data_IF_537416697227
#
_entry.id   IF_537416697227
#
_cell.length_a   1.000
_cell.length_b   1.000
_cell.length_c   1.000
_cell.angle_alpha   90.00
_cell.angle_beta   90.00
_cell.angle_gamma   90.00
#
_symmetry.space_group_name_H-M   'P 1'
#
loop_
_entity.id
_entity.type
_entity.pdbx_description
1 polymer ?
#
# COMPACT_ATOMS: atom_id res chain seq x y z
N UNK A 1 34.07 -57.85 -47.66
CA UNK A 1 33.34 -56.90 -48.25
C UNK A 1 32.84 -55.94 -47.00
N UNK A 2 33.09 -54.65 -47.01
CA UNK A 2 32.91 -53.69 -45.81
C UNK A 2 31.44 -52.73 -46.16
N UNK A 3 31.26 -52.81 -45.19
CA UNK A 3 30.38 -51.17 -45.27
C UNK A 3 29.98 -50.78 -43.56
N UNK A 4 30.84 -49.71 -43.23
CA UNK A 4 30.61 -49.08 -42.51
C UNK A 4 29.33 -48.21 -41.98
N UNK A 5 29.07 -48.30 -40.52
CA UNK A 5 28.23 -46.93 -40.27
C UNK A 5 28.93 -46.45 -39.32
N UNK A 6 28.77 -45.05 -39.67
CA UNK A 6 29.60 -43.95 -38.78
C UNK A 6 27.70 -43.60 -37.90
N UNK A 7 28.06 -43.84 -36.40
CA UNK A 7 27.02 -43.37 -35.27
C UNK A 7 27.59 -42.30 -34.48
N UNK A 8 27.15 -41.24 -34.67
CA UNK A 8 27.04 -39.80 -34.44
C UNK A 8 26.66 -39.79 -32.61
N UNK A 9 27.49 -39.61 -31.87
CA UNK A 9 27.58 -38.74 -30.50
C UNK A 9 25.98 -38.61 -30.30
N UNK A 10 25.06 -39.32 -29.37
CA UNK A 10 24.48 -38.78 -28.62
C UNK A 10 24.90 -37.89 -27.39
N UNK A 11 24.72 -36.92 -27.02
CA UNK A 11 24.85 -35.90 -26.27
C UNK A 11 24.06 -36.15 -25.06
N UNK A 12 24.73 -36.55 -24.05
CA UNK A 12 24.04 -36.54 -22.60
C UNK A 12 24.47 -35.72 -21.50
N UNK A 13 23.18 -35.44 -21.40
CA UNK A 13 22.93 -33.80 -20.83
C UNK A 13 23.30 -34.98 -19.09
N UNK A 14 24.59 -34.11 -18.16
CA UNK A 14 24.61 -34.52 -17.12
C UNK A 14 24.31 -33.32 -16.22
N UNK A 15 23.64 -33.43 -15.01
CA UNK A 15 22.53 -32.10 -14.64
C UNK A 15 23.71 -31.64 -13.54
N UNK A 16 24.90 -32.50 -13.17
CA UNK A 16 25.86 -31.92 -11.97
C UNK A 16 27.21 -31.44 -12.21
N UNK A 17 27.48 -30.97 -13.78
CA UNK A 17 28.74 -31.04 -13.96
C UNK A 17 28.56 -29.48 -13.47
N UNK A 18 29.75 -28.79 -12.99
CA UNK A 18 29.91 -27.21 -12.73
C UNK A 18 30.19 -26.97 -14.13
N UNK A 19 29.61 -25.73 -14.54
CA UNK A 19 30.24 -24.85 -15.75
C UNK A 19 31.60 -24.06 -15.65
N UNK A 20 32.83 -25.09 -16.26
CA UNK A 20 33.84 -24.26 -16.27
C UNK A 20 34.19 -23.34 -17.20
N UNK A 21 34.43 -22.15 -16.38
CA UNK A 21 34.70 -20.79 -16.90
C UNK A 21 35.46 -20.83 -18.41
N UNK A 22 34.97 -20.61 -19.17
CA UNK A 22 35.85 -20.41 -20.19
C UNK A 22 36.66 -18.71 -20.30
N UNK A 23 37.80 -18.96 -20.89
CA UNK A 23 39.04 -18.32 -20.72
C UNK A 23 38.20 -17.12 -21.64
N UNK A 24 38.29 -15.88 -21.03
CA UNK A 24 38.54 -14.55 -22.22
C UNK A 24 39.59 -14.24 -22.90
N UNK A 25 39.50 -15.22 -23.98
CA UNK A 25 40.47 -14.23 -25.04
C UNK A 25 40.16 -13.11 -25.45
N UNK A 26 41.00 -11.89 -25.39
CA UNK A 26 41.31 -10.88 -25.14
C UNK A 26 41.90 -10.66 -26.77
N UNK A 27 41.08 -10.28 -27.79
CA UNK A 27 41.34 -10.10 -29.07
C UNK A 27 39.70 -9.29 -29.67
N UNK A 28 40.26 -7.97 -30.25
CA UNK A 28 39.32 -6.86 -30.70
C UNK A 28 38.91 -5.43 -30.15
N UNK A 29 39.35 -4.66 -30.01
CA UNK A 29 38.76 -3.27 -30.27
C UNK A 29 37.48 -3.46 -30.38
N UNK A 30 36.65 -2.79 -29.49
CA UNK A 30 35.46 -1.54 -29.39
C UNK A 30 34.79 -1.66 -28.20
N UNK A 31 35.27 -1.01 -27.38
CA UNK A 31 34.89 -0.49 -25.59
C UNK A 31 33.42 0.30 -26.06
N UNK A 32 32.47 -1.01 -25.24
CA UNK A 32 31.03 -0.75 -25.34
C UNK A 32 31.06 -0.77 -24.10
N UNK A 33 31.29 -0.10 -23.14
CA UNK A 33 30.52 -0.19 -22.06
C UNK A 33 29.27 0.20 -22.12
N UNK A 34 28.05 -0.69 -21.68
CA UNK A 34 26.93 -0.35 -21.39
C UNK A 34 26.55 1.07 -21.14
N UNK A 35 25.59 1.59 -22.44
CA UNK A 35 25.52 3.23 -22.49
C UNK A 35 24.14 3.21 -21.39
N UNK A 36 24.60 3.37 -20.09
CA UNK A 36 23.69 4.05 -19.08
C UNK A 36 22.64 5.15 -19.02
N UNK A 37 23.63 5.83 -20.41
CA UNK A 37 22.65 7.18 -20.57
C UNK A 37 21.64 6.98 -21.57
N UNK A 38 21.89 5.55 -22.51
CA UNK A 38 20.48 5.43 -23.25
C UNK A 38 19.61 4.54 -22.03
N UNK A 39 20.02 3.76 -21.06
CA UNK A 39 19.21 3.16 -20.20
C UNK A 39 18.18 4.63 -19.38
N UNK A 40 18.85 5.10 -18.96
CA UNK A 40 18.08 6.03 -18.14
C UNK A 40 17.39 6.92 -19.10
N UNK A 41 17.57 7.36 -20.04
CA UNK A 41 16.60 7.96 -21.47
C UNK A 41 15.50 7.28 -22.13
N UNK A 42 14.97 5.65 -21.49
CA UNK A 42 14.49 4.79 -21.72
C UNK A 42 13.63 4.88 -20.50
N UNK A 43 13.81 5.01 -19.65
CA UNK A 43 13.43 4.76 -18.25
C UNK A 43 12.18 6.23 -17.65
N UNK A 44 12.88 7.39 -17.94
CA UNK A 44 12.49 8.85 -18.18
C UNK A 44 11.55 8.62 -19.25
N UNK A 45 11.85 8.16 -20.24
CA UNK A 45 10.50 8.61 -21.73
C UNK A 45 8.88 7.66 -20.88
N UNK A 46 9.70 6.27 -20.48
CA UNK A 46 8.68 5.67 -19.57
C UNK A 46 7.84 6.10 -18.64
N UNK A 47 8.75 7.04 -17.84
CA UNK A 47 7.69 7.57 -16.41
C UNK A 47 6.87 9.06 -17.22
N UNK A 48 7.61 9.76 -18.35
CA UNK A 48 6.53 10.85 -18.72
C UNK A 48 5.58 10.45 -19.49
N UNK A 49 5.72 9.31 -20.21
CA UNK A 49 4.40 8.75 -21.04
C UNK A 49 3.44 8.14 -19.73
N UNK A 50 3.70 7.57 -18.58
CA UNK A 50 2.83 7.04 -17.24
C UNK A 50 2.02 8.57 -17.43
N UNK A 51 2.92 9.80 -16.44
CA UNK A 51 2.61 10.85 -16.04
C UNK A 51 1.57 11.41 -17.15
N UNK A 52 2.05 11.92 -18.26
CA UNK A 52 1.23 12.26 -19.53
C UNK A 52 -0.19 11.56 -19.17
N UNK A 53 -0.38 10.06 -19.40
CA UNK A 53 -1.88 9.08 -19.27
C UNK A 53 -2.47 9.89 -17.98
N UNK A 54 -2.09 9.97 -16.53
CA UNK A 54 -2.56 10.07 -15.47
C UNK A 54 -2.62 12.14 -15.33
N UNK A 55 -1.86 12.87 -16.03
CA UNK A 55 -2.30 13.69 -16.05
C UNK A 55 -3.70 14.97 -17.17
N UNK A 56 -3.73 13.78 -18.46
CA UNK A 56 -4.78 13.67 -19.47
C UNK A 56 -5.96 13.32 -18.88
N UNK A 57 -6.13 11.91 -17.74
CA UNK A 57 -7.02 11.10 -17.66
C UNK A 57 -7.65 12.03 -16.78
N UNK A 58 -6.98 12.77 -15.70
CA UNK A 58 -7.55 12.85 -14.87
C UNK A 58 -7.93 15.07 -14.95
N UNK A 59 -7.54 15.60 -16.17
CA UNK A 59 -8.10 16.92 -16.84
C UNK A 59 -9.63 16.39 -17.21
N UNK A 60 -9.31 15.49 -17.88
CA UNK A 60 -10.93 15.01 -18.59
C UNK A 60 -11.99 14.53 -17.66
N UNK A 61 -11.55 14.32 -16.58
CA UNK A 61 -12.70 14.22 -15.61
C UNK A 61 -13.30 15.26 -14.36
N UNK A 62 -12.26 16.50 -14.67
CA UNK A 62 -12.23 17.78 -13.90
C UNK A 62 -13.00 18.51 -14.94
N UNK A 63 -12.56 18.25 -15.89
CA UNK A 63 -13.45 19.12 -17.39
C UNK A 63 -15.03 18.90 -16.88
N UNK A 64 -15.50 17.28 -16.90
CA UNK A 64 -16.85 16.80 -17.16
C UNK A 64 -17.93 17.12 -15.83
N UNK A 65 -16.90 17.18 -14.52
CA UNK A 65 -17.56 17.69 -13.49
C UNK A 65 -17.85 18.87 -13.46
N UNK A 66 -17.08 19.66 -13.65
CA UNK A 66 -17.45 21.44 -14.12
C UNK A 66 -18.24 22.07 -14.95
N UNK A 67 -18.55 21.66 -15.58
CA UNK A 67 -19.89 21.56 -16.53
C UNK A 67 -21.01 20.75 -16.38
N UNK A 68 -21.00 20.17 -15.75
CA UNK A 68 -22.52 19.40 -14.94
C UNK A 68 -22.72 20.66 -14.25
N UNK A 69 -21.71 21.18 -13.00
CA UNK A 69 -22.37 22.33 -11.95
C UNK A 69 -22.53 23.58 -12.14
N UNK A 70 -21.53 23.85 -13.89
CA UNK A 70 -22.08 25.15 -14.36
C UNK A 70 -23.37 25.32 -14.90
N UNK A 71 -23.86 24.25 -15.44
CA UNK A 71 -25.22 23.69 -16.38
C UNK A 71 -26.05 23.74 -15.01
N UNK A 72 -25.98 23.28 -14.18
CA UNK A 72 -27.12 23.40 -12.75
C UNK A 72 -27.26 24.51 -12.24
N UNK A 73 -26.51 25.44 -12.02
CA UNK A 73 -26.44 26.94 -11.58
C UNK A 73 -27.51 28.09 -12.98
N UNK A 74 -26.91 27.59 -14.40
CA UNK A 74 -27.49 28.76 -15.04
C UNK A 74 -28.48 27.95 -15.30
N UNK A 75 -29.56 26.57 -15.06
CA UNK A 75 -30.71 26.37 -15.66
C UNK A 75 -31.63 26.55 -14.18
N UNK A 76 -31.17 26.77 -12.88
CA UNK A 76 -31.57 27.47 -11.75
C UNK A 76 -32.34 28.98 -11.92
N UNK A 77 -31.45 29.58 -12.32
CA UNK A 77 -31.37 31.13 -12.82
C UNK A 77 -32.25 31.64 -13.71
N UNK A 78 -33.08 30.66 -14.45
CA UNK A 78 -33.75 31.26 -15.83
C UNK A 78 -35.60 31.05 -15.65
N UNK A 79 -35.84 31.55 -14.64
CA UNK A 79 -37.94 32.34 -15.29
C UNK A 79 -37.19 33.86 -14.58
N UNK A 80 -37.16 34.62 -15.10
CA UNK A 80 -38.16 36.26 -15.24
C UNK A 80 -37.62 36.73 -16.12
N UNK A 81 -38.65 36.67 -17.94
CA UNK A 81 -38.77 37.50 -18.78
C UNK A 81 -38.61 38.56 -18.69
N UNK A 82 -37.64 39.86 -19.69
CA UNK A 82 -37.99 40.82 -20.09
C UNK A 82 -37.75 41.21 -21.14
N UNK A 83 -38.36 41.44 -21.86
CA UNK A 83 -38.20 42.05 -23.17
C UNK A 83 -37.79 43.71 -23.20
N UNK A 84 -36.62 44.14 -24.13
CA UNK A 84 -36.27 45.34 -23.65
C UNK A 84 -34.83 45.08 -25.09
N UNK A 85 -35.70 46.18 -26.01
CA UNK A 85 -34.68 46.48 -27.38
C UNK A 85 -33.02 46.97 -26.92
N UNK A 86 -32.42 46.97 -27.97
CA UNK A 86 -31.02 47.68 -27.58
C UNK A 86 -31.24 48.60 -28.67
N UNK A 87 -30.66 50.42 -28.10
CA UNK A 87 -30.13 51.22 -28.67
C UNK A 87 -30.28 52.78 -27.22
N UNK A 88 -28.58 52.31 -27.22
CA UNK A 88 -27.99 53.75 -26.61
C UNK A 88 -26.84 53.72 -26.09
N UNK A 89 -25.77 53.85 -26.90
CA UNK A 89 -24.57 53.89 -26.05
C UNK A 89 -24.14 55.52 -26.41
N UNK A 90 -23.81 55.66 -24.64
CA UNK A 90 -23.66 57.80 -24.48
C UNK A 90 -21.94 57.38 -25.08
N UNK A 91 -21.65 58.36 -25.74
CA UNK A 91 -20.27 58.74 -26.49
C UNK A 91 -19.06 58.55 -25.15
N UNK A 92 -17.79 58.72 -25.21
CA UNK A 92 -17.05 58.56 -24.94
C UNK A 92 -16.40 59.66 -23.65
N UNK A 93 -16.45 58.66 -22.52
CA UNK A 93 -15.89 59.73 -21.28
C UNK A 93 -14.20 59.63 -21.37
N UNK A 94 -13.60 60.61 -21.28
CA UNK A 94 -12.02 60.10 -21.37
C UNK A 94 -11.67 59.76 -20.25
N UNK A 95 -11.25 58.35 -19.75
CA UNK A 95 -10.31 58.02 -18.18
C UNK A 95 -9.52 58.68 -18.47
N UNK A 96 -9.22 59.31 -17.24
CA UNK A 96 -8.32 59.88 -16.67
C UNK A 96 -7.08 58.91 -16.63
N UNK A 97 -5.61 59.21 -16.87
CA UNK A 97 -4.87 58.30 -17.00
C UNK A 97 -3.82 58.50 -14.94
N UNK A 98 -4.36 57.92 -14.11
CA UNK A 98 -4.28 58.06 -13.04
C UNK A 98 -2.66 56.17 -12.97
N UNK A 99 -1.62 56.58 -13.44
CA UNK A 99 -0.49 55.60 -12.54
C UNK A 99 -1.60 55.07 -11.09
N UNK A 100 -2.39 54.38 -10.79
CA UNK A 100 -2.72 53.39 -10.11
C UNK A 100 -1.43 52.42 -10.12
N UNK A 101 -0.61 51.76 -9.13
CA UNK A 101 -0.05 50.96 -9.02
C UNK A 101 -0.78 49.84 -9.39
N UNK A 102 -0.67 48.59 -10.08
CA UNK A 102 -1.17 47.53 -9.60
C UNK A 102 -1.01 47.06 -8.38
N UNK A 103 -1.75 46.47 -7.21
CA UNK A 103 -1.54 46.03 -5.80
C UNK A 103 -0.55 44.31 -6.73
N UNK A 104 0.73 44.49 -6.46
CA UNK A 104 1.43 43.51 -6.16
C UNK A 104 0.80 42.33 -5.31
N UNK A 105 0.41 41.46 -5.67
CA UNK A 105 -0.27 40.23 -5.64
C UNK A 105 1.22 39.28 -5.33
N UNK A 106 2.42 39.51 -3.93
CA UNK A 106 3.02 38.79 -3.69
C UNK A 106 2.86 36.99 -3.79
N UNK A 107 2.88 35.76 -4.48
CA UNK A 107 2.69 34.68 -4.57
C UNK A 107 2.79 34.35 -3.32
N UNK A 108 1.84 34.38 -2.69
CA UNK A 108 1.73 33.54 -1.36
C UNK A 108 1.90 31.94 -1.69
N UNK A 109 2.88 31.45 -1.61
CA UNK A 109 3.32 29.95 -1.42
C UNK A 109 2.23 29.37 -0.18
N UNK A 110 1.61 28.59 -1.13
CA UNK A 110 0.78 27.85 -0.14
C UNK A 110 1.58 26.40 1.12
N UNK A 111 1.23 26.59 2.19
CA UNK A 111 2.03 26.03 3.03
C UNK A 111 2.08 24.46 2.40
N UNK A 112 3.66 24.08 2.77
CA UNK A 112 3.26 22.90 2.83
C UNK A 112 2.38 21.93 3.30
N UNK A 113 2.07 20.31 2.12
CA UNK A 113 1.40 19.63 2.80
C UNK A 113 1.71 18.56 4.11
N UNK A 114 1.01 18.58 5.06
CA UNK A 114 1.34 18.04 6.41
C UNK A 114 1.54 16.67 6.17
N UNK A 115 2.52 15.78 6.67
CA UNK A 115 2.94 14.71 6.31
C UNK A 115 2.16 13.63 7.38
N UNK A 116 1.20 12.99 6.82
CA UNK A 116 0.21 11.88 7.15
C UNK A 116 0.51 10.85 8.15
N UNK A 117 2.31 10.40 8.24
CA UNK A 117 2.59 9.48 8.84
C UNK A 117 3.09 10.64 10.20
N UNK A 118 3.14 11.86 10.85
CA UNK A 118 3.20 12.34 11.97
C UNK A 118 2.04 12.10 12.81
N UNK A 119 0.94 12.36 11.81
CA UNK A 119 -0.78 12.17 12.68
C UNK A 119 -1.06 10.49 13.38
N UNK A 120 -0.32 9.56 13.21
CA UNK A 120 -0.19 7.99 13.41
C UNK A 120 1.35 8.25 14.09
N UNK A 121 2.40 8.83 14.40
CA UNK A 121 3.60 8.80 15.31
C UNK A 121 3.12 8.61 16.60
N UNK A 122 1.94 8.94 17.55
CA UNK A 122 1.75 9.30 18.53
C UNK A 122 0.47 9.20 19.06
N UNK A 123 0.11 8.38 20.66
CA UNK A 123 -1.80 8.57 20.91
C UNK A 123 -1.61 10.12 21.09
N UNK A 124 -0.91 10.92 21.31
CA UNK A 124 -1.27 12.33 21.40
C UNK A 124 -1.66 12.89 19.75
N UNK A 125 -1.15 12.44 18.96
CA UNK A 125 -1.50 13.07 17.62
C UNK A 125 -2.46 12.27 16.95
N UNK A 126 -2.72 10.84 17.60
CA UNK A 126 -3.72 10.02 16.85
C UNK A 126 -5.20 9.56 17.47
N UNK A 127 -5.87 10.88 17.07
CA UNK A 127 -6.60 11.19 17.87
C UNK A 127 -8.38 10.76 17.13
N UNK A 128 -8.29 10.09 15.99
CA UNK A 128 -9.71 9.86 15.83
C UNK A 128 -9.83 8.78 15.85
N UNK A 129 -11.39 8.40 16.20
CA UNK A 129 -11.87 6.58 16.17
C UNK A 129 -10.93 6.12 15.78
N UNK A 130 -11.15 4.65 16.50
CA UNK A 130 -10.32 3.62 15.86
C UNK A 130 -10.69 2.81 16.22
N UNK A 131 -11.56 1.69 15.49
CA UNK A 131 -12.41 0.20 15.30
C UNK A 131 -11.26 -0.84 14.18
N UNK A 132 -11.89 -2.14 14.39
CA UNK A 132 -11.29 -3.36 13.54
C UNK A 132 -12.73 -2.21 12.05
N UNK A 133 -13.38 -1.79 12.34
CA UNK A 133 -14.02 -1.64 10.99
C UNK A 133 -14.10 -0.30 10.39
N UNK A 134 -13.19 0.53 10.96
CA UNK A 134 -12.63 1.55 10.59
C UNK A 134 -11.55 1.74 9.84
N UNK A 135 -10.78 0.60 10.32
CA UNK A 135 -9.30 0.00 9.92
C UNK A 135 -9.57 -0.63 8.48
N UNK A 136 -10.43 -1.64 8.59
CA UNK A 136 -10.90 -2.77 8.18
C UNK A 136 -12.32 -2.48 7.74
N UNK A 137 -12.73 -1.54 6.81
CA UNK A 137 -14.43 -1.78 6.66
C UNK A 137 -14.47 -2.65 5.49
N UNK A 138 -13.58 -3.39 4.03
CA UNK A 138 -14.34 -4.19 3.36
C UNK A 138 -14.42 -5.64 3.87
N UNK A 139 -15.81 -5.92 4.05
CA UNK A 139 -16.39 -7.29 3.71
C UNK A 139 -15.33 -8.06 2.69
N UNK A 140 -15.42 -7.99 1.39
CA UNK A 140 -14.36 -8.05 0.44
C UNK A 140 -13.40 -7.32 -0.18
N UNK A 141 -12.43 -7.75 -0.10
CA UNK A 141 -11.21 -6.75 -0.41
C UNK A 141 -10.46 -7.61 -1.89
N UNK A 142 -10.50 -6.70 -2.86
CA UNK A 142 -9.66 -6.88 -4.58
C UNK A 142 -8.44 -6.11 -3.75
N UNK A 143 -7.28 -7.34 -3.94
CA UNK A 143 -6.10 -6.82 -4.39
C UNK A 143 -5.44 -7.92 -5.63
N UNK A 144 -5.01 -7.31 -7.04
CA UNK A 144 -4.82 -7.04 -8.24
C UNK A 144 -6.37 -7.96 -9.05
N UNK A 145 -5.96 -9.88 -9.02
CA UNK A 145 -6.80 -10.37 -9.62
C UNK A 145 -7.49 -11.29 -8.33
N UNK A 146 -6.96 -10.78 -6.77
CA UNK A 146 -7.41 -11.83 -5.95
C UNK A 146 -8.69 -11.33 -5.20
N UNK A 147 -9.71 -11.89 -4.92
CA UNK A 147 -10.95 -11.39 -3.87
C UNK A 147 -11.00 -11.92 -2.80
N UNK A 148 -10.49 -11.67 -1.53
CA UNK A 148 -10.49 -11.80 -0.36
C UNK A 148 -11.75 -11.64 0.38
N UNK A 149 -12.26 -12.69 0.80
CA UNK A 149 -13.75 -12.50 2.48
C UNK A 149 -13.14 -12.66 3.68
N UNK A 150 -13.70 -11.62 4.37
CA UNK A 150 -13.17 -11.16 5.37
C UNK A 150 -14.00 -12.52 6.36
N UNK A 151 -13.43 -12.84 7.16
CA UNK A 151 -13.94 -13.72 8.15
C UNK A 151 -14.16 -12.67 9.33
N UNK A 152 -13.73 -13.40 10.49
CA UNK A 152 -14.40 -12.99 12.11
C UNK A 152 -13.53 -11.82 12.30
N UNK A 153 -13.67 -11.24 13.16
CA UNK A 153 -13.10 -9.74 13.45
C UNK A 153 -13.24 -9.58 15.53
N UNK A 154 -11.80 -9.48 15.53
CA UNK A 154 -12.11 -9.40 17.08
C UNK A 154 -11.37 -7.40 17.61
N UNK A 155 -11.65 -7.45 18.77
CA UNK A 155 -10.68 -5.80 19.23
C UNK A 155 -10.48 -6.49 20.91
N UNK A 156 -9.48 -6.34 21.36
CA UNK A 156 -8.92 -6.72 23.05
C UNK A 156 -7.85 -5.14 23.19
N UNK A 157 -8.00 -4.60 24.69
CA UNK A 157 -7.45 -3.96 25.42
C UNK A 157 -6.31 -5.11 26.13
N UNK A 158 -6.66 -6.13 26.05
CA UNK A 158 -5.79 -7.10 26.53
C UNK A 158 -4.41 -8.08 25.48
N UNK A 159 -3.95 -7.34 24.80
CA UNK A 159 -2.95 -7.74 23.61
C UNK A 159 -2.28 -9.23 23.92
N UNK A 160 -1.77 -9.72 25.16
CA UNK A 160 -1.15 -10.71 25.29
C UNK A 160 -2.06 -11.61 24.76
N UNK A 161 -3.54 -11.87 25.54
CA UNK A 161 -4.38 -12.87 25.53
C UNK A 161 -4.39 -13.14 24.09
N UNK A 162 -4.41 -12.29 23.07
CA UNK A 162 -4.43 -12.75 21.55
C UNK A 162 -3.37 -13.06 21.15
N UNK A 163 -2.22 -13.39 21.73
CA UNK A 163 -0.56 -13.42 21.12
C UNK A 163 -0.40 -14.51 21.24
N UNK A 164 0.59 -15.44 21.12
CA UNK A 164 1.23 -16.60 21.54
C UNK A 164 2.49 -16.53 21.48
N UNK A 165 3.28 -17.48 22.39
CA UNK A 165 4.90 -17.35 22.71
C UNK A 165 5.03 -16.12 22.98
N UNK A 166 6.52 -15.85 22.03
CA UNK A 166 6.78 -14.80 22.54
C UNK A 166 6.59 -13.56 22.10
N UNK A 167 5.47 -13.66 21.40
CA UNK A 167 4.80 -12.32 21.17
C UNK A 167 3.78 -11.67 22.32
N UNK A 168 3.30 -12.57 23.10
CA UNK A 168 2.92 -12.15 24.23
C UNK A 168 3.37 -11.61 25.22
N UNK A 169 4.96 -11.82 25.68
CA UNK A 169 5.43 -10.83 26.27
C UNK A 169 6.35 -9.58 25.81
N UNK A 170 6.35 -9.84 24.29
CA UNK A 170 6.67 -8.50 23.53
C UNK A 170 5.59 -7.48 23.82
N UNK A 171 4.64 -7.47 23.36
CA UNK A 171 3.49 -6.45 23.69
C UNK A 171 3.38 -6.26 25.36
N UNK A 172 3.62 -7.22 26.02
CA UNK A 172 3.60 -6.65 27.55
C UNK A 172 4.79 -5.29 27.74
N UNK A 173 5.75 -5.95 27.73
CA UNK A 173 7.06 -5.47 27.58
C UNK A 173 6.93 -3.90 26.78
N UNK A 174 6.41 -3.69 25.57
CA UNK A 174 6.65 -2.45 24.96
C UNK A 174 5.36 -1.50 25.08
N UNK A 175 4.14 -2.22 26.42
CA UNK A 175 2.85 -1.57 26.30
C UNK A 175 1.74 -1.29 25.24
N UNK A 176 1.47 -2.13 24.46
CA UNK A 176 0.93 -2.70 23.63
C UNK A 176 -0.69 -2.70 24.44
N UNK A 177 -1.38 -1.26 23.80
CA UNK A 177 -2.82 -0.83 24.59
C UNK A 177 -3.94 -1.54 24.08
N UNK A 178 -3.66 -1.77 22.64
CA UNK A 178 -5.08 -2.25 22.48
C UNK A 178 -4.08 -3.30 21.14
N UNK A 179 -5.23 -4.57 20.60
CA UNK A 179 -5.16 -5.17 19.92
C UNK A 179 -6.24 -5.48 18.45
N UNK A 180 -6.33 -4.69 17.48
CA UNK A 180 -7.25 -5.37 16.75
C UNK A 180 -6.90 -6.88 15.62
N UNK A 181 -7.95 -7.32 15.21
CA UNK A 181 -7.69 -8.54 14.27
C UNK A 181 -8.65 -8.66 13.59
N UNK A 182 -8.24 -9.37 12.25
CA UNK A 182 -9.58 -9.60 10.73
C UNK A 182 -8.48 -10.51 10.37
N UNK A 183 -9.44 -11.21 10.11
CA UNK A 183 -9.40 -12.80 9.42
C UNK A 183 -10.04 -12.29 7.73
N UNK A 184 -9.26 -12.83 6.75
CA UNK A 184 -9.40 -12.91 5.16
C UNK A 184 -9.10 -13.86 5.14
N UNK A 185 -9.54 -14.38 3.90
CA UNK A 185 -9.47 -15.72 3.77
C UNK A 185 -9.98 -16.25 1.77
N UNK A 186 -8.91 -16.46 0.96
CA UNK A 186 -9.17 -17.36 -0.10
C UNK A 186 -8.70 -18.61 -0.82
N UNK A 187 -9.61 -19.48 -0.76
CA UNK A 187 -8.96 -20.89 -2.00
C UNK A 187 -8.45 -21.15 -0.40
N UNK A 188 -8.79 -21.53 0.44
CA UNK A 188 -8.54 -22.15 1.03
C UNK A 188 -7.24 -22.09 2.52
N UNK A 189 -6.74 -20.94 1.78
CA UNK A 189 -5.61 -20.04 2.67
C UNK A 189 -6.68 -18.97 3.61
N UNK A 190 -6.43 -19.00 4.87
CA UNK A 190 -6.64 -17.50 5.71
C UNK A 190 -5.70 -17.44 6.13
N UNK A 191 -5.72 -15.80 6.61
CA UNK A 191 -4.38 -15.17 7.05
C UNK A 191 -5.39 -14.03 8.24
N UNK A 192 -5.23 -14.19 9.48
CA UNK A 192 -5.48 -13.05 10.35
C UNK A 192 -4.22 -12.23 10.73
N UNK A 193 -4.86 -10.78 10.53
CA UNK A 193 -3.70 -9.95 10.91
C UNK A 193 -4.08 -9.28 12.03
N UNK A 194 -3.18 -9.00 13.22
CA UNK A 194 -3.24 -8.30 14.45
C UNK A 194 -2.43 -6.96 14.22
N UNK A 195 -3.50 -6.20 14.23
CA UNK A 195 -2.99 -4.37 14.29
C UNK A 195 -2.62 -4.18 16.08
N UNK A 196 -1.47 -4.19 16.59
CA UNK A 196 -1.40 -3.71 18.16
C UNK A 196 -0.40 -2.25 17.81
N UNK A 197 -1.35 -1.41 18.80
CA UNK A 197 -1.61 0.07 19.30
C UNK A 197 -0.55 0.41 20.45
N UNK A 198 0.17 1.15 20.27
CA UNK A 198 1.39 1.20 21.25
C UNK A 198 1.17 3.25 21.72
N UNK A 199 1.60 3.33 23.24
CA UNK A 199 1.63 5.48 22.74
C UNK A 199 2.34 5.93 21.88
N UNK A 200 3.64 5.25 21.08
CA UNK A 200 4.58 5.68 20.10
C UNK A 200 5.08 4.91 19.38
N UNK A 201 5.73 5.44 17.68
CA UNK A 201 6.40 4.78 16.71
C UNK A 201 7.41 3.94 17.54
N UNK A 202 8.31 4.21 18.20
CA UNK A 202 9.20 4.09 19.05
C UNK A 202 9.05 2.72 19.71
N UNK A 203 7.96 2.43 20.28
CA UNK A 203 7.33 1.48 21.05
C UNK A 203 7.00 -0.03 19.89
N UNK A 204 6.34 0.85 18.97
CA UNK A 204 5.94 -0.08 18.16
C UNK A 204 6.57 -0.59 17.00
N UNK A 205 7.96 0.00 16.56
CA UNK A 205 9.10 -0.06 15.94
C UNK A 205 9.55 -1.44 16.64
N UNK A 206 10.48 -1.23 18.48
CA UNK A 206 10.83 -2.28 19.14
C UNK A 206 10.39 -3.44 19.64
N UNK A 207 8.78 -3.02 19.33
CA UNK A 207 7.86 -4.53 19.34
C UNK A 207 8.17 -5.61 18.08
N UNK A 208 8.15 -4.73 16.86
CA UNK A 208 8.20 -5.18 15.47
C UNK A 208 9.91 -5.86 15.66
N UNK A 209 10.63 -5.39 16.05
CA UNK A 209 11.95 -5.50 15.92
C UNK A 209 12.22 -6.71 16.77
N UNK A 210 11.33 -6.99 18.01
CA UNK A 210 11.85 -8.01 19.08
C UNK A 210 11.17 -8.96 18.42
N UNK A 211 10.08 -9.40 17.67
CA UNK A 211 9.30 -10.09 17.33
C UNK A 211 10.04 -10.93 15.84
N UNK A 212 10.75 -10.27 15.16
CA UNK A 212 12.05 -10.53 14.40
C UNK A 212 13.09 -11.90 14.50
N UNK A 213 13.65 -10.67 15.85
CA UNK A 213 14.50 -11.44 17.32
C UNK A 213 13.98 -12.92 17.32
N UNK A 214 12.90 -12.86 17.67
CA UNK A 214 12.55 -14.05 18.13
C UNK A 214 11.61 -15.41 16.82
N UNK A 215 11.37 -14.75 15.98
CA UNK A 215 11.15 -15.38 15.16
C UNK A 215 12.53 -16.28 14.53
N UNK A 216 13.79 -15.34 14.38
CA UNK A 216 15.12 -15.51 14.23
C UNK A 216 15.51 -16.75 15.44
N UNK A 217 15.31 -16.65 16.14
CA UNK A 217 16.10 -17.68 17.28
C UNK A 217 14.67 -18.71 17.84
N UNK A 218 13.51 -18.77 16.44
CA UNK A 218 12.73 -19.96 16.78
C UNK A 218 11.54 -19.98 17.76
N UNK A 219 11.29 -19.00 18.28
CA UNK A 219 10.35 -18.75 19.49
C UNK A 219 8.90 -17.95 18.50
N UNK A 220 8.72 -18.40 17.63
CA UNK A 220 7.22 -18.66 16.95
C UNK A 220 6.92 -17.32 17.55
N UNK A 221 6.92 -15.89 17.61
CA UNK A 221 6.09 -14.96 18.27
C UNK A 221 4.74 -15.22 17.33
N UNK A 222 3.80 -15.12 17.35
CA UNK A 222 2.80 -14.96 16.27
C UNK A 222 1.10 -14.62 16.97
N UNK A 223 0.48 -13.50 16.45
CA UNK A 223 -0.96 -13.21 16.68
C UNK A 223 -1.87 -14.88 16.47
N UNK A 224 -2.55 -15.02 17.48
CA UNK A 224 -3.70 -15.93 17.06
C UNK A 224 -4.21 -16.22 16.46
N UNK A 225 -4.81 -16.90 15.34
CA UNK A 225 -5.26 -17.14 14.19
C UNK A 225 -6.81 -16.93 14.60
N UNK A 226 -7.90 -16.21 14.02
CA UNK A 226 -8.98 -16.40 14.44
C UNK A 226 -10.06 -16.90 13.76
N UNK A 227 -10.47 -17.62 13.81
CA UNK A 227 -11.68 -18.39 13.05
C UNK A 227 -12.65 -17.89 13.12
N UNK A 228 -13.62 -18.21 12.40
CA UNK A 228 -15.29 -17.79 12.30
C UNK A 228 -15.55 -16.87 11.23
N UNK A 229 -16.71 -17.04 11.20
CA UNK A 229 -17.45 -16.46 9.57
C UNK A 229 -17.23 -16.65 8.47
N UNK A 230 -17.37 -18.28 8.49
CA UNK A 230 -16.80 -18.59 6.93
C UNK A 230 -15.55 -19.10 7.04
N UNK A 231 -14.99 -18.96 7.84
CA UNK A 231 -13.36 -19.37 8.15
C UNK A 231 -13.01 -20.77 9.17
N UNK A 232 -12.58 -21.88 8.73
CA UNK A 232 -12.27 -22.87 9.58
C UNK A 232 -10.96 -22.68 10.37
N UNK A 233 -10.80 -23.01 11.40
CA UNK A 233 -9.82 -23.21 12.18
C UNK A 233 -8.24 -23.38 11.64
N UNK A 234 -7.49 -22.94 11.60
CA UNK A 234 -5.97 -22.73 10.68
C UNK A 234 -4.68 -22.48 12.54
N UNK A 235 -3.85 -22.59 11.43
CA UNK A 235 -2.58 -22.51 12.57
C UNK A 235 -2.55 -22.65 14.00
N UNK A 236 -3.44 -23.83 14.60
CA UNK A 236 -3.41 -24.55 15.73
C UNK A 236 -2.49 -25.21 16.13
N UNK A 237 -2.25 -26.06 15.40
CA UNK A 237 -0.89 -27.63 15.17
C UNK A 237 0.08 -27.29 14.23
N UNK A 238 -0.42 -27.11 12.63
CA UNK A 238 -0.04 -26.82 11.36
C UNK A 238 1.49 -25.73 11.93
N UNK A 239 2.55 -25.65 11.07
CA UNK A 239 3.47 -24.95 10.79
C UNK A 239 2.78 -23.52 10.11
N UNK A 240 2.88 -22.25 10.28
CA UNK A 240 2.06 -21.18 9.34
C UNK A 240 3.44 -20.30 9.23
N UNK A 241 3.02 -19.47 8.25
CA UNK A 241 3.65 -18.14 8.09
C UNK A 241 2.99 -17.14 8.62
N UNK A 242 4.06 -16.24 9.69
CA UNK A 242 4.27 -15.22 10.30
C UNK A 242 5.20 -14.03 9.72
N UNK A 243 4.74 -12.61 9.61
CA UNK A 243 4.71 -11.76 9.14
C UNK A 243 4.85 -10.35 10.23
N UNK A 244 6.01 -9.47 10.58
CA UNK A 244 5.76 -8.40 11.37
C UNK A 244 6.69 -7.14 10.55
N UNK A 245 5.75 -6.25 10.70
CA UNK A 245 6.22 -5.04 10.36
C UNK A 245 5.16 -3.63 10.89
N UNK A 246 6.07 -2.42 10.66
CA UNK A 246 5.56 -1.14 11.81
C UNK A 246 5.25 0.15 10.66
N UNK A 247 4.48 1.22 11.22
CA UNK A 247 4.24 2.51 10.53
C UNK A 247 3.61 3.05 11.92
N UNK A 248 4.59 4.46 11.92
CA UNK A 248 3.62 5.31 12.92
C UNK A 248 3.68 4.40 14.26
N UNK A 249 2.71 4.47 15.56
CA UNK A 249 2.09 3.75 16.58
C UNK A 249 1.68 2.39 16.83
N UNK A 250 1.66 2.30 15.35
CA UNK A 250 1.38 0.26 14.86
C UNK A 250 2.30 -0.46 14.11
N UNK A 251 2.11 -1.29 15.35
CA UNK A 251 2.89 -2.86 14.94
C UNK A 251 2.15 -3.79 14.40
N UNK A 252 2.09 -4.58 13.07
CA UNK A 252 1.05 -5.04 12.84
C UNK A 252 1.58 -6.44 12.33
N UNK A 253 0.96 -7.79 12.50
CA UNK A 253 1.69 -9.06 12.30
C UNK A 253 0.35 -9.73 11.61
N UNK A 254 1.08 -10.93 10.80
CA UNK A 254 0.17 -11.60 10.12
C UNK A 254 0.12 -13.07 10.58
N UNK A 255 -0.59 -14.20 10.41
CA UNK A 255 -0.45 -14.96 10.67
C UNK A 255 -0.84 -15.86 9.96
N UNK A 256 -0.74 -16.42 8.53
CA UNK A 256 -1.46 -16.92 7.27
C UNK A 256 -0.90 -18.60 7.18
N UNK A 257 -2.29 -19.43 7.01
CA UNK A 257 -2.07 -20.74 6.86
C UNK A 257 -3.02 -21.52 5.88
N UNK A 258 -3.34 -22.56 6.11
CA UNK A 258 -4.10 -23.68 5.11
C UNK A 258 -5.43 -23.97 6.60
N UNK A 259 -6.55 -23.80 5.49
CA UNK A 259 -7.46 -23.93 6.27
C UNK A 259 -8.24 -25.26 6.78
N UNK A 260 -7.09 -26.03 5.93
CA UNK A 260 -7.44 -27.75 6.24
C UNK A 260 -6.19 -28.05 6.95
N UNK A 261 -5.63 -27.53 7.54
CA UNK A 261 -4.51 -28.04 8.73
C UNK A 261 -3.34 -28.47 8.09
N UNK A 262 -3.10 -28.06 6.92
CA UNK A 262 -1.49 -28.29 6.34
C UNK A 262 -0.46 -27.61 6.45
N UNK A 263 0.77 -28.03 6.71
CA UNK A 263 2.09 -27.10 6.88
C UNK A 263 2.05 -26.17 5.81
N UNK A 264 2.34 -24.90 6.08
CA UNK A 264 3.08 -24.34 5.08
C UNK A 264 5.10 -24.55 4.99
N UNK A 265 4.88 -24.55 4.00
CA UNK A 265 6.54 -24.94 3.63
C UNK A 265 6.86 -23.55 2.20
N UNK A 266 7.92 -23.53 1.93
CA UNK A 266 8.81 -22.62 1.08
C UNK A 266 8.17 -22.83 -0.21
N UNK A 267 7.48 -24.01 -0.44
CA UNK A 267 6.49 -24.22 -2.12
C UNK A 267 5.32 -23.81 -1.89
N UNK A 268 4.41 -22.91 -0.50
CA UNK A 268 3.12 -22.58 -0.33
C UNK A 268 2.90 -21.10 -1.18
N UNK A 269 3.29 -21.43 -2.26
CA UNK A 269 3.44 -19.82 -2.72
C UNK A 269 1.71 -18.93 -2.31
N UNK A 270 0.67 -19.45 -2.51
CA UNK A 270 -0.57 -19.31 -2.36
C UNK A 270 -0.68 -18.67 -1.04
N UNK A 271 -0.11 -19.00 0.00
CA UNK A 271 0.08 -18.79 1.36
C UNK A 271 1.00 -17.43 1.49
N UNK A 272 1.79 -17.41 0.83
CA UNK A 272 3.08 -16.13 0.69
C UNK A 272 2.16 -15.08 -0.22
N UNK A 273 2.01 -15.35 -1.25
CA UNK A 273 0.96 -14.13 -1.76
C UNK A 273 -0.20 -13.73 -1.18
N UNK A 274 -0.98 -14.36 0.00
CA UNK A 274 -2.18 -13.85 0.43
C UNK A 274 -1.74 -13.05 2.02
N UNK A 275 -0.73 -13.47 2.43
CA UNK A 275 0.04 -13.02 3.71
C UNK A 275 0.64 -11.65 3.01
N UNK A 276 1.49 -11.61 2.19
CA UNK A 276 1.71 -10.13 1.19
C UNK A 276 0.76 -9.39 1.36
N UNK A 277 -0.19 -9.64 0.47
CA UNK A 277 -1.47 -9.36 -0.11
C UNK A 277 -2.34 -8.39 1.38
N UNK A 278 -2.50 -8.91 2.01
CA UNK A 278 -3.08 -8.37 3.31
C UNK A 278 -1.74 -7.79 4.24
N UNK A 279 -0.97 -7.83 4.34
CA UNK A 279 0.35 -7.00 4.84
C UNK A 279 0.29 -5.81 4.20
N UNK A 280 0.41 -5.45 2.82
CA UNK A 280 0.16 -4.34 2.29
C UNK A 280 -0.73 -3.60 2.04
N UNK A 281 -2.34 -4.39 2.39
CA UNK A 281 -3.75 -3.72 2.95
C UNK A 281 -3.40 -3.25 3.64
N UNK A 282 -2.75 -4.19 5.05
CA UNK A 282 -2.85 -3.28 6.25
C UNK A 282 -2.06 -1.82 6.35
N UNK A 283 -0.91 -2.11 5.85
CA UNK A 283 -0.18 -0.97 5.82
C UNK A 283 -0.61 0.53 5.16
N UNK A 284 -1.53 -0.18 3.92
CA UNK A 284 -2.16 0.66 3.27
C UNK A 284 -3.41 1.75 4.13
N UNK A 285 -4.11 1.32 4.56
CA UNK A 285 -4.97 1.39 5.80
C UNK A 285 -4.31 1.92 6.64
N UNK A 286 -3.37 1.72 7.70
CA UNK A 286 -2.89 3.14 8.80
C UNK A 286 -2.07 3.96 8.05
N UNK A 287 -1.60 4.16 6.97
CA UNK A 287 -1.53 5.22 6.12
C UNK A 287 -2.57 6.35 5.71
N UNK A 288 -3.97 5.36 5.32
CA UNK A 288 -5.23 6.40 4.57
C UNK A 288 -5.53 6.91 6.52
N UNK A 289 -5.67 6.66 7.03
CA UNK A 289 -5.86 7.06 8.67
C UNK A 289 -4.81 8.27 8.82
N UNK A 290 -3.99 7.98 8.47
CA UNK A 290 -2.94 9.55 8.69
C UNK A 290 -3.21 10.21 7.75
N UNK A 291 -3.24 10.04 6.69
CA UNK A 291 -4.46 10.91 5.63
C UNK A 291 -5.42 11.63 5.51
N UNK A 292 -6.10 10.79 6.60
CA UNK A 292 -7.27 11.65 6.65
C UNK A 292 -7.39 12.52 7.87
N UNK A 293 -6.37 12.19 8.93
CA UNK A 293 -6.48 13.53 9.77
C UNK A 293 -5.14 14.50 9.61
N UNK A 294 -4.36 14.31 8.75
CA UNK A 294 -3.59 14.95 8.06
C UNK A 294 -4.50 15.95 7.13
N UNK A 295 -5.29 15.67 6.42
CA UNK A 295 -6.52 16.63 5.86
C UNK A 295 -7.47 17.00 6.34
N UNK A 296 -7.90 16.98 7.80
CA UNK A 296 -8.68 16.74 8.21
C UNK A 296 -8.35 18.54 9.25
N UNK A 297 -6.83 18.37 9.70
CA UNK A 297 -5.99 19.47 9.95
C UNK A 297 -5.18 20.41 9.36
N UNK A 298 -5.61 20.01 7.73
CA UNK A 298 -5.63 21.11 7.22
C UNK A 298 -7.12 22.32 6.79
N UNK A 299 -7.56 21.71 6.64
CA UNK A 299 -8.80 22.37 6.74
C UNK A 299 -9.12 23.09 8.18
N UNK A 300 -8.83 23.33 9.01
CA UNK A 300 -8.91 24.39 10.05
C UNK A 300 -8.37 25.26 10.16
#
# INVERSE_FOLDING_TARGET
MSFGQQGGPQSQWDPWKPHSQQPWTSGGDDGQTPDWAALAEASETRNKRRRLLFIGGGAVATIAIGTAVAMAVVSANGKNEASGNPSNLPAGGAIPSGSASAPSFAPTSAPPPLDPKEFIASKAKDTAPLSVQNLFPLAQLTMESNVYKRGATADTKNCASAAQDSLSKIFTSNGCTRLLRVTYSKDGVAVTVGVAVFDTEAKAAAARAQSDAAAKAHKKPFVTALAGNGVKAFCNAARCLTTANSVGRYAYFATAGFTNGKDVTNQSTSVFKTGNDLQLYTFRQILARGQAQASAAANQ
#
